data_IF_942560269039
#
_entry.id   IF_942560269039
#
_cell.length_a   1.000
_cell.length_b   1.000
_cell.length_c   1.000
_cell.angle_alpha   90.00
_cell.angle_beta   90.00
_cell.angle_gamma   90.00
#
_symmetry.space_group_name_H-M   'P 1'
#
loop_
_entity.id
_entity.type
_entity.pdbx_description
1 polymer ?
#
# COMPACT_ATOMS: atom_id res chain seq x y z
N UNK A 1 -15.85 -3.05 -22.40
CA UNK A 1 -16.04 -2.53 -20.85
C UNK A 1 -15.94 -1.49 -21.23
N UNK A 2 -17.46 -0.63 -20.81
CA UNK A 2 -17.45 0.68 -20.64
C UNK A 2 -16.81 1.04 -19.19
N UNK A 3 -16.05 2.59 -19.46
CA UNK A 3 -14.98 3.00 -18.24
C UNK A 3 -16.16 3.54 -17.26
N UNK A 4 -17.42 3.72 -17.43
CA UNK A 4 -18.23 4.15 -16.48
C UNK A 4 -18.69 2.67 -14.86
N UNK A 5 -18.50 1.25 -15.33
CA UNK A 5 -19.21 0.35 -14.90
C UNK A 5 -18.16 -0.39 -14.50
N UNK A 6 -17.01 0.16 -13.52
CA UNK A 6 -15.91 -0.31 -12.95
C UNK A 6 -16.40 -0.04 -11.54
N UNK A 7 -16.51 -1.36 -10.86
CA UNK A 7 -16.94 -1.41 -9.35
C UNK A 7 -16.01 -0.49 -8.77
N UNK A 8 -16.22 0.76 -8.11
CA UNK A 8 -15.15 1.51 -7.51
C UNK A 8 -14.24 0.74 -6.61
N UNK A 9 -13.14 0.33 -6.77
CA UNK A 9 -12.12 -0.16 -5.80
C UNK A 9 -11.68 0.65 -5.05
N UNK A 10 -12.88 0.66 -4.11
CA UNK A 10 -12.26 1.26 -3.04
C UNK A 10 -10.42 1.00 -2.24
N UNK A 11 -9.29 1.65 -2.60
CA UNK A 11 -8.12 0.94 -2.33
C UNK A 11 -7.99 1.22 -0.27
N UNK A 12 -8.29 0.82 0.35
CA UNK A 12 -8.25 1.17 1.72
C UNK A 12 -6.50 0.99 2.11
N UNK A 13 -5.80 2.00 1.95
CA UNK A 13 -4.70 2.37 2.84
C UNK A 13 -4.29 3.59 3.57
N UNK A 14 -3.97 3.06 4.63
CA UNK A 14 -4.23 4.56 5.70
C UNK A 14 -2.67 4.93 6.34
N UNK A 15 -1.90 5.32 5.36
CA UNK A 15 -0.29 5.41 5.23
C UNK A 15 0.39 6.54 6.36
N UNK A 16 -0.59 7.57 7.00
CA UNK A 16 -0.65 8.52 8.02
C UNK A 16 -0.32 7.06 9.37
N UNK A 17 -1.05 6.30 9.12
CA UNK A 17 -1.51 5.05 10.78
C UNK A 17 -0.51 4.83 10.56
N UNK A 18 -0.56 3.75 9.49
CA UNK A 18 0.48 2.31 9.21
C UNK A 18 1.87 2.33 9.05
N UNK A 19 2.16 3.23 9.67
CA UNK A 19 4.04 3.32 9.74
C UNK A 19 4.90 1.95 10.01
N UNK A 20 4.56 1.07 10.19
CA UNK A 20 4.97 0.01 10.66
C UNK A 20 5.83 -0.74 8.93
N UNK A 21 4.98 0.31 7.95
CA UNK A 21 5.60 -0.72 6.46
C UNK A 21 6.49 -0.28 6.48
N UNK A 22 6.78 1.22 6.87
CA UNK A 22 8.16 2.19 6.32
C UNK A 22 9.62 1.31 6.95
N UNK A 23 9.48 0.33 7.48
CA UNK A 23 10.90 -0.04 9.04
C UNK A 23 11.10 -1.25 8.66
N UNK A 24 10.30 -2.38 8.23
CA UNK A 24 9.81 -3.50 8.33
C UNK A 24 10.76 -4.77 7.08
N UNK A 25 11.20 -3.85 6.19
CA UNK A 25 11.86 -4.68 5.10
C UNK A 25 10.49 -4.93 3.86
N UNK A 26 9.55 -4.55 4.52
CA UNK A 26 8.06 -5.18 4.01
C UNK A 26 8.03 -4.77 2.36
N UNK A 27 8.35 -3.63 2.29
CA UNK A 27 8.04 -2.87 0.59
C UNK A 27 9.19 -4.09 -0.36
N UNK A 28 10.38 -4.17 0.60
CA UNK A 28 11.31 -5.46 -0.85
C UNK A 28 10.40 -6.28 -1.05
N UNK A 29 9.47 -7.24 0.03
CA UNK A 29 9.08 -8.33 0.23
C UNK A 29 8.23 -7.94 -1.20
N UNK A 30 7.17 -7.07 -1.03
CA UNK A 30 5.58 -6.78 -1.50
C UNK A 30 6.81 -6.22 -3.41
N UNK A 31 7.80 -5.67 -3.35
CA UNK A 31 8.46 -5.25 -5.02
C UNK A 31 9.13 -6.91 -5.50
N UNK A 32 9.63 -7.63 -4.57
CA UNK A 32 9.76 -9.12 -4.86
C UNK A 32 8.20 -10.02 -5.54
N UNK A 33 7.27 -9.71 -5.09
CA UNK A 33 5.88 -10.43 -5.74
C UNK A 33 5.61 -9.35 -6.46
N UNK A 34 5.62 -8.25 -6.72
CA UNK A 34 5.29 -7.61 -8.01
C UNK A 34 6.37 -7.77 -9.19
N UNK A 35 7.94 -8.22 -8.74
CA UNK A 35 8.78 -8.52 -9.96
C UNK A 35 8.07 -9.88 -10.39
N UNK A 36 7.76 -10.94 -9.60
CA UNK A 36 7.01 -12.07 -10.31
C UNK A 36 6.19 -11.88 -11.26
N UNK A 37 5.03 -11.14 -10.74
CA UNK A 37 3.80 -10.39 -11.53
C UNK A 37 4.27 -9.67 -13.02
N UNK A 38 5.11 -9.21 -12.54
CA UNK A 38 5.78 -7.83 -13.83
C UNK A 38 6.35 -9.27 -15.04
N UNK A 39 7.06 -10.02 -14.54
CA UNK A 39 8.01 -11.53 -15.33
C UNK A 39 6.66 -12.30 -16.08
N UNK A 40 5.41 -12.22 -15.93
CA UNK A 40 4.12 -12.62 -16.32
C UNK A 40 4.06 -12.17 -17.44
N UNK A 41 4.23 -10.57 -17.79
CA UNK A 41 3.68 -9.89 -18.53
C UNK A 41 4.98 -8.92 -19.44
N UNK A 42 5.07 -9.30 -20.77
CA UNK A 42 5.87 -9.12 -21.62
C UNK A 42 5.25 -7.12 -21.78
N UNK A 43 6.21 -6.22 -21.88
CA UNK A 43 6.25 -4.88 -22.21
C UNK A 43 7.44 -4.33 -23.49
N UNK A 44 6.91 -4.21 -24.46
CA UNK A 44 7.42 -2.93 -25.04
C UNK A 44 8.69 -2.89 -25.91
N UNK A 45 8.65 -3.05 -27.39
CA UNK A 45 9.63 -2.84 -28.04
C UNK A 45 10.53 -1.97 -28.19
N UNK A 46 12.09 -1.66 -28.24
CA UNK A 46 13.20 -0.32 -28.11
C UNK A 46 12.96 0.11 -29.43
N UNK A 47 13.10 1.54 -29.58
CA UNK A 47 13.18 3.00 -30.32
C UNK A 47 14.57 2.49 -31.12
N UNK A 48 14.26 3.39 -32.34
CA UNK A 48 15.48 3.03 -33.04
C UNK A 48 16.46 4.45 -33.16
N UNK A 49 17.64 4.33 -33.17
CA UNK A 49 18.60 5.44 -33.11
C UNK A 49 18.83 6.55 -34.28
N UNK A 50 18.63 7.66 -33.40
CA UNK A 50 18.47 8.73 -34.16
C UNK A 50 19.82 8.97 -35.25
N UNK A 51 19.47 9.44 -36.35
CA UNK A 51 20.70 10.02 -37.55
C UNK A 51 21.19 10.83 -36.81
N UNK A 52 23.29 10.84 -37.28
CA UNK A 52 23.62 12.39 -36.99
C UNK A 52 23.31 13.59 -37.92
N UNK A 53 23.70 14.74 -37.84
CA UNK A 53 23.62 16.04 -38.70
C UNK A 53 25.04 16.25 -39.25
N UNK A 54 24.59 15.94 -40.51
CA UNK A 54 25.51 16.41 -41.86
C UNK A 54 26.41 17.88 -41.54
N UNK A 55 27.28 18.06 -41.15
CA UNK A 55 28.40 18.90 -41.02
C UNK A 55 29.11 19.77 -42.26
N UNK A 56 28.79 19.20 -43.32
CA UNK A 56 29.68 19.46 -44.75
C UNK A 56 28.97 20.55 -45.86
N UNK A 57 27.72 20.67 -45.51
CA UNK A 57 27.54 21.94 -45.89
C UNK A 57 27.38 23.06 -45.36
N UNK A 58 28.71 23.60 -44.77
CA UNK A 58 29.52 24.25 -44.16
C UNK A 58 30.81 25.09 -44.74
N UNK A 59 31.13 24.18 -45.19
CA UNK A 59 32.68 24.35 -45.93
C UNK A 59 32.50 24.47 -47.13
N UNK A 60 34.17 25.49 -47.42
CA UNK A 60 34.45 25.31 -48.96
C UNK A 60 35.51 24.73 -48.68
N UNK A 61 34.88 22.66 -49.19
CA UNK A 61 36.45 22.19 -49.43
C UNK A 61 36.52 22.85 -51.08
N UNK A 62 38.25 22.38 -50.91
CA UNK A 62 39.19 22.38 -52.33
C UNK A 62 38.27 21.47 -53.42
N UNK A 63 38.17 21.88 -54.88
CA UNK A 63 37.35 20.41 -55.53
C UNK A 63 38.49 19.27 -55.15
N UNK A 64 38.07 17.95 -55.36
CA UNK A 64 38.48 16.90 -55.35
C UNK A 64 39.63 16.38 -56.22
N UNK A 65 39.57 16.50 -57.30
CA UNK A 65 40.36 16.17 -58.19
C UNK A 65 40.51 17.77 -59.47
N UNK A 66 41.50 18.21 -59.57
CA UNK A 66 41.88 19.90 -59.82
C UNK A 66 41.89 19.63 -61.28
N UNK A 67 42.16 17.86 -62.14
CA UNK A 67 41.88 17.92 -63.63
C UNK A 67 40.69 17.89 -64.11
N UNK A 68 39.42 17.55 -63.49
CA UNK A 68 38.57 17.00 -63.75
C UNK A 68 37.27 18.07 -63.64
N UNK A 69 36.52 18.49 -64.84
CA UNK A 69 35.33 19.84 -65.34
C UNK A 69 34.80 19.72 -64.53
N UNK A 70 33.76 18.23 -63.98
CA UNK A 70 32.67 18.37 -62.92
C UNK A 70 33.12 18.77 -61.71
N UNK A 71 33.95 18.39 -61.27
CA UNK A 71 34.43 18.52 -59.71
C UNK A 71 34.35 20.25 -59.24
N UNK A 72 35.20 21.09 -60.46
CA UNK A 72 35.43 22.52 -60.45
C UNK A 72 33.65 23.36 -60.27
N UNK A 73 32.80 22.47 -61.32
CA UNK A 73 31.52 23.12 -61.46
C UNK A 73 31.01 23.04 -59.89
N UNK A 74 31.03 21.82 -59.49
CA UNK A 74 30.42 21.50 -58.26
C UNK A 74 31.00 22.45 -57.35
N UNK A 75 32.43 22.81 -56.80
CA UNK A 75 32.92 23.48 -55.82
C UNK A 75 32.06 25.11 -56.54
N UNK A 76 32.10 25.65 -57.95
CA UNK A 76 31.85 26.84 -57.96
C UNK A 76 30.24 26.83 -57.72
N UNK A 77 29.09 25.83 -57.78
CA UNK A 77 28.18 25.88 -57.38
C UNK A 77 27.61 26.01 -55.91
N UNK A 78 28.80 25.32 -54.87
CA UNK A 78 28.66 25.44 -53.79
C UNK A 78 29.39 26.83 -53.10
N UNK A 79 30.95 27.58 -53.84
CA UNK A 79 30.66 28.58 -53.92
C UNK A 79 29.96 30.04 -54.07
N UNK A 80 29.10 29.78 -54.98
CA UNK A 80 27.61 30.83 -55.30
C UNK A 80 27.11 30.52 -54.36
N UNK A 81 26.28 29.40 -53.93
CA UNK A 81 25.75 29.59 -52.93
C UNK A 81 26.16 30.01 -51.42
N UNK A 82 27.52 29.60 -51.09
CA UNK A 82 28.10 30.42 -49.55
C UNK A 82 28.05 32.01 -49.64
N UNK A 83 28.09 32.12 -50.99
CA UNK A 83 28.12 34.12 -50.92
C UNK A 83 26.85 33.79 -50.96
N UNK A 84 25.53 33.79 -51.59
CA UNK A 84 24.19 33.82 -51.01
C UNK A 84 24.17 33.95 -49.69
N UNK A 85 24.54 32.56 -48.95
CA UNK A 85 24.01 32.80 -47.68
C UNK A 85 25.23 33.80 -47.18
N UNK A 86 26.04 33.85 -47.13
CA UNK A 86 26.80 35.62 -46.56
C UNK A 86 26.53 36.49 -46.40
N UNK A 87 26.11 36.82 -47.92
CA UNK A 87 24.90 37.89 -48.18
C UNK A 87 23.93 38.13 -46.96
N UNK A 88 22.61 37.35 -47.63
CA UNK A 88 21.52 37.01 -46.23
C UNK A 88 22.30 36.85 -44.77
N UNK A 89 23.19 36.55 -44.72
CA UNK A 89 23.91 36.57 -43.35
C UNK A 89 24.10 37.79 -42.72
N UNK A 90 24.51 39.03 -43.74
CA UNK A 90 24.93 40.26 -43.64
C UNK A 90 23.58 41.25 -43.20
N UNK A 91 22.69 40.66 -44.38
CA UNK A 91 21.48 41.56 -43.71
C UNK A 91 20.76 41.15 -42.85
N UNK A 92 20.82 39.92 -42.62
CA UNK A 92 20.19 39.49 -41.13
C UNK A 92 20.98 39.83 -40.08
N UNK A 93 22.24 40.21 -40.15
CA UNK A 93 22.93 40.82 -38.98
C UNK A 93 22.61 42.33 -38.44
N UNK A 94 22.50 43.12 -40.18
CA UNK A 94 21.86 44.22 -39.82
C UNK A 94 20.66 44.41 -39.12
N UNK A 95 19.91 43.90 -39.47
CA UNK A 95 18.37 43.97 -39.07
C UNK A 95 18.90 43.21 -37.45
N UNK A 96 19.69 42.58 -36.91
CA UNK A 96 19.74 42.35 -35.79
C UNK A 96 20.03 43.66 -34.88
N UNK A 97 21.28 44.04 -35.90
CA UNK A 97 21.84 45.27 -34.86
C UNK A 97 21.13 46.24 -34.67
N UNK A 98 19.49 46.32 -35.52
CA UNK A 98 19.08 47.44 -35.36
C UNK A 98 17.74 47.03 -34.24
N UNK A 99 17.50 45.62 -34.21
CA UNK A 99 15.99 45.35 -33.57
C UNK A 99 16.54 44.29 -32.24
N UNK A 100 17.49 44.13 -32.32
CA UNK A 100 18.29 42.95 -31.48
C UNK A 100 17.91 42.99 -29.69
N UNK A 101 18.28 44.77 -29.35
CA UNK A 101 18.14 44.87 -28.39
C UNK A 101 16.95 45.34 -27.75
N UNK A 102 15.76 45.56 -28.37
CA UNK A 102 14.98 45.78 -28.52
C UNK A 102 14.00 44.67 -28.15
N UNK A 103 14.35 43.75 -29.14
CA UNK A 103 12.90 42.39 -29.14
C UNK A 103 14.08 41.41 -28.15
N UNK A 104 14.70 41.72 -27.64
CA UNK A 104 15.47 40.98 -26.26
C UNK A 104 14.92 41.08 -25.02
N UNK A 105 14.95 42.74 -25.07
CA UNK A 105 14.17 42.98 -23.81
C UNK A 105 12.64 43.27 -23.48
N UNK A 106 12.26 43.19 -24.84
CA UNK A 106 10.07 42.58 -24.89
C UNK A 106 10.26 40.92 -24.19
N UNK A 107 11.00 40.05 -25.14
CA UNK A 107 11.35 38.73 -24.42
C UNK A 107 12.17 38.56 -23.64
N UNK A 108 12.48 39.18 -22.87
CA UNK A 108 13.20 38.87 -21.60
C UNK A 108 11.91 39.47 -20.29
N UNK A 109 11.12 40.18 -20.48
CA UNK A 109 9.49 41.31 -19.83
C UNK A 109 8.45 39.99 -19.86
N UNK A 110 8.44 39.27 -21.16
CA UNK A 110 7.62 38.11 -21.38
C UNK A 110 8.38 37.08 -20.95
N UNK A 111 9.19 36.53 -20.11
CA UNK A 111 9.64 35.28 -19.73
C UNK A 111 9.99 35.94 -18.49
N UNK A 112 10.07 36.93 -17.54
CA UNK A 112 9.95 37.15 -16.58
C UNK A 112 8.32 37.16 -15.99
N UNK A 113 7.57 37.53 -16.70
CA UNK A 113 5.95 37.37 -16.52
C UNK A 113 5.67 36.22 -16.55
N UNK A 114 6.13 35.28 -17.85
CA UNK A 114 5.87 33.77 -17.64
C UNK A 114 6.28 33.12 -16.54
N UNK A 115 7.34 33.43 -16.25
CA UNK A 115 8.16 32.88 -14.66
C UNK A 115 7.35 33.23 -13.14
N UNK A 116 6.53 34.52 -13.03
CA UNK A 116 5.93 34.91 -12.26
C UNK A 116 4.61 33.78 -12.53
N UNK A 117 3.95 33.81 -13.30
CA UNK A 117 2.72 32.78 -13.31
C UNK A 117 2.94 31.50 -13.24
N UNK A 118 4.10 31.25 -13.44
CA UNK A 118 4.48 29.55 -13.13
C UNK A 118 4.74 29.70 -11.44
N UNK A 119 5.37 30.34 -10.99
CA UNK A 119 5.54 30.74 -9.42
C UNK A 119 4.84 30.61 -8.72
N UNK A 120 3.73 31.32 -9.15
CA UNK A 120 2.17 31.24 -8.63
C UNK A 120 1.38 30.22 -8.59
N UNK A 121 1.28 29.40 -9.87
CA UNK A 121 0.85 27.88 -10.18
C UNK A 121 1.18 27.10 -9.44
N UNK A 122 2.32 26.67 -9.09
CA UNK A 122 3.12 26.10 -8.27
C UNK A 122 3.28 26.34 -7.08
N UNK A 123 2.70 27.26 -6.58
CA UNK A 123 2.18 28.06 -4.83
C UNK A 123 1.03 26.96 -4.30
N UNK A 124 0.31 27.41 -5.26
CA UNK A 124 -1.37 26.89 -5.38
C UNK A 124 -1.26 25.61 -5.74
N UNK A 125 -0.58 24.89 -6.58
CA UNK A 125 -0.79 23.38 -6.47
C UNK A 125 -0.44 23.19 -5.21
N UNK A 126 1.08 23.78 -4.64
CA UNK A 126 1.51 23.28 -2.82
C UNK A 126 0.59 23.55 -1.92
N UNK A 127 -0.32 24.25 -2.12
CA UNK A 127 -1.23 24.72 -0.97
C UNK A 127 -2.81 23.31 -1.11
N UNK A 128 -2.65 23.64 -2.36
CA UNK A 128 -3.88 22.51 -2.59
C UNK A 128 -3.29 20.83 -1.63
N UNK A 129 -2.26 20.68 -2.71
CA UNK A 129 -1.51 19.32 -1.95
C UNK A 129 -1.43 19.13 -0.14
N UNK A 130 -1.30 20.47 0.37
CA UNK A 130 -0.86 20.13 2.08
C UNK A 130 -2.51 20.32 2.48
N UNK A 131 -3.28 21.24 1.91
CA UNK A 131 -5.08 20.99 1.97
C UNK A 131 -5.50 19.98 2.15
N UNK A 132 -5.09 19.35 0.80
CA UNK A 132 -5.43 17.69 0.59
C UNK A 132 -4.80 16.85 1.83
N UNK A 133 -3.66 16.84 1.95
CA UNK A 133 -2.99 16.14 2.96
C UNK A 133 -3.64 16.24 3.72
N UNK A 134 -3.97 17.28 4.84
CA UNK A 134 -4.61 17.87 5.94
C UNK A 134 -5.63 17.19 6.16
N UNK A 135 -6.58 17.22 5.21
CA UNK A 135 -7.85 16.41 5.11
C UNK A 135 -7.77 14.89 5.07
N UNK A 136 -7.05 14.50 4.39
CA UNK A 136 -6.77 13.03 4.53
C UNK A 136 -6.09 12.70 5.73
N UNK A 137 -5.20 13.26 6.59
CA UNK A 137 -4.52 12.70 8.27
C UNK A 137 -5.70 13.30 8.95
N UNK A 138 -6.65 13.74 8.70
CA UNK A 138 -7.81 14.29 9.38
C UNK A 138 -8.64 12.59 9.58
N UNK A 139 -8.94 12.35 8.49
CA UNK A 139 -9.90 11.23 8.20
C UNK A 139 -9.30 10.01 8.49
N UNK A 140 -7.63 9.79 7.90
CA UNK A 140 -7.04 8.36 8.80
C UNK A 140 -6.90 8.62 9.85
N UNK A 141 -6.63 9.92 10.60
CA UNK A 141 -6.83 9.73 12.44
C UNK A 141 -8.21 8.68 13.11
N UNK A 142 -9.12 10.01 11.81
CA UNK A 142 -10.75 9.75 12.73
C UNK A 142 -10.84 7.98 12.38
N UNK A 143 -10.75 7.14 11.25
CA UNK A 143 -11.03 5.94 11.07
C UNK A 143 -9.89 5.00 11.80
N UNK A 144 -8.66 5.48 12.16
CA UNK A 144 -7.66 4.69 12.91
C UNK A 144 -8.48 4.64 14.42
N UNK A 145 -8.72 5.54 15.40
CA UNK A 145 -9.72 5.53 16.34
C UNK A 145 -10.79 5.28 16.22
N UNK A 146 -11.32 4.96 15.37
CA UNK A 146 -12.55 3.85 15.33
C UNK A 146 -11.59 2.43 15.31
N UNK A 147 -10.93 2.42 14.31
CA UNK A 147 -10.12 0.63 14.14
C UNK A 147 -9.74 0.05 15.85
N UNK A 148 -9.18 1.53 16.54
CA UNK A 148 -8.18 1.06 17.97
C UNK A 148 -9.46 0.67 18.98
N UNK A 149 -10.46 1.42 18.75
CA UNK A 149 -12.04 1.17 19.78
C UNK A 149 -12.38 -0.06 18.94
N UNK A 150 -12.63 -0.37 17.71
CA UNK A 150 -13.48 -1.73 17.38
C UNK A 150 -12.64 -3.24 18.15
N UNK A 151 -11.29 -2.87 17.61
CA UNK A 151 -10.07 -3.91 18.83
C UNK A 151 -10.07 -4.00 20.21
N UNK A 152 -10.34 -2.75 20.60
CA UNK A 152 -10.37 -2.81 21.97
C UNK A 152 -11.85 -3.40 22.18
N UNK A 153 -12.56 -3.59 21.54
CA UNK A 153 -14.09 -4.44 22.46
C UNK A 153 -13.65 -5.66 21.67
N UNK A 154 -13.48 -5.56 20.78
CA UNK A 154 -13.06 -6.94 19.91
C UNK A 154 -11.99 -8.10 21.19
N UNK A 155 -11.23 -7.16 21.90
CA UNK A 155 -10.33 -8.12 22.54
C UNK A 155 -10.62 -8.30 23.97
N UNK A 156 -11.95 -7.49 24.52
CA UNK A 156 -12.40 -7.11 25.42
C UNK A 156 -13.49 -8.62 25.66
N UNK A 157 -13.98 -8.49 24.00
CA UNK A 157 -15.14 -9.51 24.47
C UNK A 157 -14.69 -10.74 24.05
N UNK A 158 -13.58 -11.19 23.44
CA UNK A 158 -12.68 -12.30 23.78
C UNK A 158 -12.54 -12.56 25.00
N UNK A 159 -11.94 -11.50 25.55
CA UNK A 159 -11.47 -11.93 27.25
C UNK A 159 -12.54 -12.55 27.85
N UNK A 160 -14.02 -11.66 27.76
CA UNK A 160 -14.86 -12.13 28.39
C UNK A 160 -15.53 -13.38 28.42
N UNK A 161 -15.60 -13.81 27.17
CA UNK A 161 -16.27 -15.25 26.33
C UNK A 161 -14.72 -16.54 27.26
N UNK A 162 -13.60 -16.21 27.21
CA UNK A 162 -13.01 -17.02 27.62
C UNK A 162 -12.89 -16.89 29.46
N UNK A 163 -13.12 -15.89 30.20
CA UNK A 163 -13.70 -15.81 31.95
C UNK A 163 -15.13 -16.68 31.78
N UNK A 164 -15.80 -16.83 30.67
CA UNK A 164 -16.79 -17.61 31.27
C UNK A 164 -16.84 -18.71 30.97
N UNK A 165 -15.96 -19.11 29.92
CA UNK A 165 -15.56 -20.86 29.40
C UNK A 165 -14.78 -21.39 30.47
N UNK A 166 -13.94 -20.72 31.40
CA UNK A 166 -13.11 -21.16 32.58
C UNK A 166 -13.83 -21.19 33.76
N UNK A 167 -15.21 -20.04 33.82
CA UNK A 167 -16.18 -20.37 34.96
C UNK A 167 -17.01 -21.35 34.66
N UNK A 168 -17.40 -21.71 33.47
CA UNK A 168 -18.37 -22.94 33.54
C UNK A 168 -17.43 -24.06 33.44
N UNK A 169 -16.17 -24.15 32.99
CA UNK A 169 -15.34 -25.67 33.65
C UNK A 169 -15.29 -25.83 34.86
N UNK A 170 -14.86 -24.33 35.32
CA UNK A 170 -14.05 -24.97 36.86
C UNK A 170 -16.20 -25.44 37.93
N UNK A 171 -17.31 -24.62 37.46
CA UNK A 171 -18.58 -25.35 38.18
C UNK A 171 -18.77 -26.84 37.79
N UNK A 172 -18.25 -26.75 36.16
CA UNK A 172 -18.89 -28.06 35.92
C UNK A 172 -18.00 -29.31 36.37
N UNK A 173 -16.98 -28.87 37.35
CA UNK A 173 -15.87 -29.71 37.88
C UNK A 173 -16.28 -29.95 39.24
N UNK A 174 -16.92 -29.02 39.77
CA UNK A 174 -17.12 -28.81 41.10
C UNK A 174 -18.87 -29.92 41.19
N UNK A 175 -19.95 -29.65 40.47
CA UNK A 175 -20.64 -29.96 40.17
C UNK A 175 -20.63 -31.81 39.83
N UNK A 176 -19.18 -32.09 38.92
CA UNK A 176 -18.50 -33.63 38.70
C UNK A 176 -17.83 -34.44 40.35
N UNK A 177 -17.48 -33.45 40.96
CA UNK A 177 -17.11 -33.83 42.56
C UNK A 177 -18.72 -33.69 43.42
N UNK A 178 -19.27 -33.20 43.38
CA UNK A 178 -20.75 -33.53 44.25
C UNK A 178 -21.62 -33.98 43.70
N UNK A 179 -21.42 -34.38 42.68
CA UNK A 179 -22.72 -35.84 41.82
C UNK A 179 -21.07 -37.05 42.53
N UNK A 180 -20.31 -37.15 42.66
CA UNK A 180 -19.39 -38.34 42.88
C UNK A 180 -19.46 -38.44 44.36
N UNK A 181 -19.49 -37.47 45.08
CA UNK A 181 -19.89 -37.39 46.64
C UNK A 181 -21.36 -37.98 47.43
N UNK A 182 -22.27 -37.34 46.18
CA UNK A 182 -23.68 -37.82 46.54
C UNK A 182 -23.83 -39.53 46.39
N UNK A 183 -22.83 -40.14 45.25
CA UNK A 183 -23.23 -41.37 44.71
C UNK A 183 -22.88 -42.10 46.05
N UNK A 184 -21.02 -41.80 46.55
CA UNK A 184 -20.34 -42.43 47.58
C UNK A 184 -21.46 -41.92 48.68
N UNK A 185 -22.26 -41.35 49.24
CA UNK A 185 -23.29 -41.47 50.09
C UNK A 185 -24.45 -42.54 49.80
N UNK A 186 -24.76 -42.77 48.81
CA UNK A 186 -26.19 -43.32 48.45
C UNK A 186 -25.63 -44.44 48.42
N UNK A 187 -24.28 -45.16 48.23
CA UNK A 187 -23.78 -46.64 48.27
C UNK A 187 -23.68 -46.86 49.49
N UNK A 188 -22.68 -45.55 50.82
CA UNK A 188 -22.89 -46.05 51.75
C UNK A 188 -23.98 -46.26 52.61
N UNK A 189 -25.27 -45.58 51.85
CA UNK A 189 -26.99 -45.37 52.87
C UNK A 189 -27.35 -47.42 52.48
N UNK A 190 -27.00 -47.83 50.90
CA UNK A 190 -27.12 -48.95 50.85
C UNK A 190 -26.81 -50.08 50.88
N UNK A 191 -25.33 -49.64 51.67
CA UNK A 191 -24.35 -50.68 52.28
C UNK A 191 -25.10 -51.02 53.62
N UNK A 192 -25.44 -49.70 54.29
CA UNK A 192 -25.74 -49.38 55.58
C UNK A 192 -27.04 -50.62 55.90
N UNK A 193 -27.98 -50.27 55.10
CA UNK A 193 -29.63 -50.96 54.89
C UNK A 193 -28.72 -52.30 54.49
N UNK A 194 -28.18 -52.74 53.57
CA UNK A 194 -27.52 -54.36 53.93
C UNK A 194 -27.16 -54.74 55.03
N UNK A 195 -26.34 -54.19 55.48
CA UNK A 195 -25.54 -54.61 57.13
C UNK A 195 -26.76 -54.80 58.00
N UNK A 196 -27.71 -53.88 58.01
CA UNK A 196 -29.06 -53.83 59.06
C UNK A 196 -29.92 -55.13 58.72
N UNK A 197 -30.19 -55.32 57.22
CA UNK A 197 -30.83 -56.67 57.25
C UNK A 197 -30.13 -58.06 57.20
N UNK A 198 -28.93 -58.06 57.02
CA UNK A 198 -28.05 -59.29 57.82
C UNK A 198 -27.87 -59.30 59.19
N UNK A 199 -28.17 -58.34 59.67
CA UNK A 199 -28.19 -58.47 61.37
C UNK A 199 -29.48 -59.03 61.48
N UNK A 200 -30.81 -58.34 61.20
CA UNK A 200 -31.69 -58.60 61.64
C UNK A 200 -31.97 -60.37 60.84
N UNK A 201 -31.67 -60.62 60.06
CA UNK A 201 -31.41 -62.09 59.84
C UNK A 201 -30.75 -63.08 60.56
N UNK A 202 -29.96 -62.79 61.14
CA UNK A 202 -28.75 -63.16 62.36
C UNK A 202 -29.13 -63.00 63.89
N UNK A 203 -30.35 -62.33 64.25
CA UNK A 203 -30.23 -61.58 65.40
C UNK A 203 -31.16 -62.66 66.00
N UNK A 204 -31.43 -63.58 66.72
CA UNK A 204 -32.16 -64.57 67.91
C UNK A 204 -33.25 -63.68 68.45
N UNK A 205 -34.73 -64.65 68.86
CA UNK A 205 -35.34 -64.14 69.31
C UNK A 205 -35.68 -63.96 70.53
N UNK A 206 -36.11 -63.42 71.24
CA UNK A 206 -36.44 -62.69 72.40
C UNK A 206 -38.19 -62.70 72.42
N UNK A 207 -38.13 -63.72 73.35
CA UNK A 207 -40.11 -63.58 74.12
C UNK A 207 -39.56 -63.56 75.45
N UNK A 208 -40.23 -62.76 75.85
CA UNK A 208 -40.30 -62.57 77.33
C UNK A 208 -41.73 -63.51 77.94
N UNK A 209 -41.67 -64.00 79.06
CA UNK A 209 -42.43 -64.69 79.05
C UNK A 209 -43.75 -64.42 80.01
N UNK A 210 -44.75 -65.57 80.40
CA UNK A 210 -45.73 -65.46 81.30
C UNK A 210 -45.60 -66.65 82.42
N UNK A 211 -45.87 -66.61 83.68
CA UNK A 211 -46.33 -66.87 85.03
C UNK A 211 -46.75 -68.53 84.11
N UNK A 212 -47.40 -69.72 84.89
CA UNK A 212 -47.27 -69.18 86.75
C UNK A 212 -47.21 -71.19 87.29
N UNK A 213 -46.66 -71.81 87.94
CA UNK A 213 -47.33 -72.04 89.51
C UNK A 213 -47.18 -73.32 89.53
N UNK A 214 -46.97 -73.85 91.18
CA UNK A 214 -46.92 -75.08 91.78
C UNK A 214 -46.09 -75.98 91.26
#
# INVERSE_FOLDING_TARGET
MDPADRPEVIIDSLPYIDREIDYGGVRAKVDKLVEQEMRKRPTGSKRKPIIEMDTNRYKLPDPEDKTDLESWKKAVDNSKSQLNHQNLRSYNLELLQKYGANAWRVHNFQLEHELQQYQKTLEEYKQNILELNKQRKSEQLQAGNQIENLELKWTEMIGKTLQVEVACASLETEIQQLKQYEQQLITQSEESLCLSKSKKDSGIGFADGSSSGS
#
